data_IF_816124523980
#
_entry.id   IF_816124523980
#
_cell.length_a   1.000
_cell.length_b   1.000
_cell.length_c   1.000
_cell.angle_alpha   90.00
_cell.angle_beta   90.00
_cell.angle_gamma   90.00
#
_symmetry.space_group_name_H-M   'P 1'
#
loop_
_entity.id
_entity.type
_entity.pdbx_description
1 polymer ?
#
# COMPACT_ATOMS: atom_id res chain seq x y z
N UNK A 1 -27.17 14.55 -22.92
CA UNK A 1 -25.60 14.92 -23.39
C UNK A 1 -25.07 13.12 -23.74
N UNK A 2 -25.00 12.72 -24.81
CA UNK A 2 -24.46 11.69 -24.56
C UNK A 2 -22.92 11.48 -23.94
N UNK A 3 -23.04 10.60 -22.47
CA UNK A 3 -21.98 10.45 -21.95
C UNK A 3 -20.78 9.70 -22.70
N UNK A 4 -19.29 10.00 -23.11
CA UNK A 4 -18.54 9.30 -23.63
C UNK A 4 -18.00 8.37 -22.69
N UNK A 5 -18.29 7.36 -22.84
CA UNK A 5 -17.41 5.82 -21.82
C UNK A 5 -15.95 6.30 -21.93
N UNK A 6 -15.76 7.03 -20.71
CA UNK A 6 -14.44 7.27 -20.07
C UNK A 6 -13.34 5.87 -20.30
N UNK A 7 -12.63 5.53 -21.36
CA UNK A 7 -11.91 4.42 -21.06
C UNK A 7 -10.52 4.72 -19.96
N UNK A 8 -10.68 4.10 -19.03
CA UNK A 8 -8.84 4.32 -18.67
C UNK A 8 -8.20 3.34 -18.97
N UNK A 9 -7.23 3.85 -19.40
CA UNK A 9 -5.87 3.44 -19.85
C UNK A 9 -4.70 3.18 -18.99
N UNK A 10 -4.71 3.75 -18.13
CA UNK A 10 -3.74 3.78 -17.09
C UNK A 10 -4.25 4.05 -16.00
N UNK A 11 -4.14 3.26 -14.96
CA UNK A 11 -4.49 3.36 -13.46
C UNK A 11 -3.69 2.81 -13.04
N UNK A 12 -3.21 4.46 -11.92
CA UNK A 12 -2.55 3.93 -10.91
C UNK A 12 -3.04 3.96 -9.38
N UNK A 13 -2.73 2.89 -8.49
CA UNK A 13 -2.78 2.15 -7.59
C UNK A 13 -1.97 2.33 -6.30
N UNK A 14 -1.10 3.06 -6.94
CA UNK A 14 0.13 3.41 -5.69
C UNK A 14 0.39 4.92 -5.56
N UNK A 15 -0.34 5.67 -4.52
CA UNK A 15 -0.61 7.43 -4.67
C UNK A 15 -1.02 7.38 -3.32
N UNK A 16 0.04 7.85 -2.63
CA UNK A 16 0.01 8.88 -1.39
C UNK A 16 -0.45 10.05 -1.30
N UNK A 17 -0.97 10.29 -0.10
CA UNK A 17 -2.07 11.62 0.00
C UNK A 17 -1.97 12.26 1.21
N UNK A 18 -1.87 13.52 1.59
CA UNK A 18 -1.59 13.80 2.70
C UNK A 18 -2.80 15.05 3.22
N UNK A 19 -3.89 15.41 4.16
CA UNK A 19 -4.46 16.34 3.97
C UNK A 19 -4.59 17.23 5.45
N UNK A 20 -4.67 18.75 4.99
CA UNK A 20 -4.40 19.67 6.01
C UNK A 20 -5.20 19.18 7.34
N UNK A 21 -6.56 18.47 7.14
CA UNK A 21 -7.21 18.57 8.59
C UNK A 21 -6.59 17.12 9.63
N UNK A 22 -5.91 16.57 8.89
CA UNK A 22 -5.07 15.51 9.62
C UNK A 22 -3.92 16.41 10.47
N UNK A 23 -3.53 17.27 9.85
CA UNK A 23 -2.37 17.52 10.76
C UNK A 23 -2.40 18.14 11.95
N UNK A 24 -1.47 17.56 12.82
CA UNK A 24 -1.58 17.78 14.18
C UNK A 24 -2.85 17.20 14.89
N UNK A 25 -3.71 16.07 14.61
CA UNK A 25 -4.18 15.73 14.91
C UNK A 25 -4.17 14.63 16.15
N UNK A 26 -2.97 14.34 16.70
CA UNK A 26 -2.71 13.40 17.45
C UNK A 26 -1.97 13.95 18.26
N UNK A 27 -2.09 14.57 19.46
CA UNK A 27 -1.04 15.27 20.30
C UNK A 27 0.00 15.44 20.63
N UNK A 28 1.43 15.67 19.85
CA UNK A 28 2.60 15.42 19.84
C UNK A 28 3.20 14.45 19.21
N UNK A 29 2.57 13.76 18.36
CA UNK A 29 2.66 12.60 17.42
C UNK A 29 2.69 13.30 15.73
N UNK A 30 1.84 14.45 15.52
CA UNK A 30 1.78 14.55 14.09
C UNK A 30 0.48 14.34 13.34
N UNK A 31 0.26 14.12 12.33
CA UNK A 31 1.39 14.69 11.55
C UNK A 31 1.80 16.49 11.36
N UNK A 32 2.83 16.37 11.36
CA UNK A 32 3.26 17.61 11.04
C UNK A 32 3.94 18.50 9.78
N UNK A 33 3.90 19.63 9.36
CA UNK A 33 4.86 20.12 8.51
C UNK A 33 5.35 21.09 9.42
N UNK A 34 6.61 21.20 8.94
CA UNK A 34 7.34 22.84 9.30
C UNK A 34 9.00 22.68 8.67
N UNK A 35 9.75 24.28 8.94
CA UNK A 35 10.73 24.15 8.32
C UNK A 35 10.28 25.69 7.44
N UNK A 36 11.08 26.16 7.08
CA UNK A 36 11.27 26.89 5.74
C UNK A 36 11.11 26.74 3.97
N UNK A 37 11.25 27.91 3.12
CA UNK A 37 11.14 27.35 1.87
C UNK A 37 12.10 26.81 1.89
N UNK A 38 13.87 26.87 2.40
CA UNK A 38 14.66 26.11 2.49
C UNK A 38 15.14 24.72 2.69
N UNK A 39 14.54 24.84 3.60
CA UNK A 39 14.73 23.72 4.79
C UNK A 39 13.33 23.45 5.56
N UNK A 40 12.13 22.50 4.00
CA UNK A 40 11.01 21.82 4.42
C UNK A 40 10.85 20.69 5.47
N UNK A 41 9.93 20.34 6.08
CA UNK A 41 10.21 18.93 6.53
C UNK A 41 8.35 18.44 6.98
N UNK A 42 8.65 17.15 6.80
CA UNK A 42 7.44 16.17 7.38
C UNK A 42 7.72 15.36 8.24
N UNK A 43 6.52 15.40 9.35
CA UNK A 43 6.95 14.41 11.06
C UNK A 43 5.80 13.92 11.03
N UNK A 44 5.97 12.34 11.03
CA UNK A 44 5.06 11.73 12.21
C UNK A 44 5.69 10.49 13.10
N UNK A 45 5.09 10.52 14.51
CA UNK A 45 6.10 10.18 15.69
C UNK A 45 6.99 10.49 15.71
N UNK A 46 8.43 10.05 16.08
CA UNK A 46 9.76 10.09 15.91
C UNK A 46 10.16 10.58 14.57
N UNK A 47 9.81 9.72 13.34
CA UNK A 47 10.24 9.75 12.19
C UNK A 47 10.08 11.36 11.19
N UNK A 48 11.02 11.57 11.07
CA UNK A 48 11.01 13.01 10.35
C UNK A 48 11.79 13.17 8.74
N UNK A 49 10.89 13.14 8.02
CA UNK A 49 11.41 13.33 6.20
C UNK A 49 11.64 15.21 6.60
N UNK A 50 13.51 15.17 6.11
CA UNK A 50 13.90 16.38 5.61
C UNK A 50 13.88 17.06 4.25
N UNK A 51 13.89 18.22 4.04
CA UNK A 51 13.83 18.49 2.43
C UNK A 51 12.62 17.95 1.41
N UNK A 52 11.71 17.63 2.29
CA UNK A 52 10.15 17.12 1.84
C UNK A 52 9.08 18.10 1.72
N UNK A 53 8.72 18.72 0.97
CA UNK A 53 7.43 19.91 1.07
C UNK A 53 6.34 19.35 0.84
N UNK A 54 5.44 19.00 1.47
CA UNK A 54 4.00 18.67 0.83
C UNK A 54 2.74 19.33 0.63
N UNK A 55 2.92 20.91 1.70
CA UNK A 55 2.40 21.98 1.48
C UNK A 55 2.29 22.48 -0.10
N UNK A 56 0.90 22.90 -0.97
CA UNK A 56 0.67 23.96 -1.96
C UNK A 56 1.44 22.80 -2.76
N UNK A 57 1.35 21.51 -2.58
CA UNK A 57 1.71 19.98 -3.69
C UNK A 57 0.42 19.40 -4.23
N UNK A 58 1.06 18.52 -5.26
CA UNK A 58 -0.23 17.37 -5.91
C UNK A 58 -0.46 16.48 -4.36
N UNK A 59 0.43 16.27 -3.33
CA UNK A 59 0.15 15.92 -2.40
C UNK A 59 -0.75 16.07 -1.16
N UNK A 60 -1.24 17.65 -1.20
CA UNK A 60 -1.87 17.88 -0.84
C UNK A 60 -3.24 18.48 -1.17
N UNK A 61 -2.89 18.92 -2.39
CA UNK A 61 -3.76 19.55 -3.15
C UNK A 61 -4.87 18.64 -4.45
N UNK A 62 -5.79 18.45 -4.34
CA UNK A 62 -6.44 17.34 -5.60
C UNK A 62 -6.60 18.51 -6.90
N UNK A 63 -6.62 19.85 -7.44
CA UNK A 63 -6.10 20.53 -8.32
C UNK A 63 -5.05 20.06 -8.70
N UNK A 64 -4.16 20.53 -7.96
CA UNK A 64 -2.89 20.41 -8.31
C UNK A 64 -2.40 18.79 -8.65
N UNK A 65 -3.25 18.31 -7.70
CA UNK A 65 -2.99 16.76 -8.61
C UNK A 65 -3.69 16.05 -9.96
N UNK A 66 -4.58 16.72 -9.99
CA UNK A 66 -5.13 16.84 -11.22
C UNK A 66 -4.29 17.17 -12.72
N UNK A 67 -3.96 18.27 -12.44
CA UNK A 67 -3.22 18.57 -12.94
C UNK A 67 -1.55 17.93 -13.52
N UNK A 68 -1.42 17.39 -12.59
CA UNK A 68 0.18 16.66 -12.88
C UNK A 68 -0.12 15.03 -13.34
N UNK A 69 -1.23 14.32 -12.85
CA UNK A 69 -2.08 13.16 -13.47
C UNK A 69 -1.86 13.42 -15.02
N UNK A 70 -2.63 14.34 -15.48
CA UNK A 70 -3.24 15.27 -16.97
C UNK A 70 -1.80 15.18 -17.76
N UNK A 71 -0.37 15.62 -16.78
CA UNK A 71 0.74 15.80 -17.60
C UNK A 71 1.64 14.29 -17.80
N UNK A 72 1.23 13.66 -16.96
CA UNK A 72 1.62 12.26 -16.75
C UNK A 72 1.17 11.21 -17.67
N UNK A 73 -0.79 11.95 -18.07
CA UNK A 73 -1.22 10.46 -18.42
C UNK A 73 -2.00 9.58 -17.82
N UNK A 74 -1.86 9.55 -16.64
CA UNK A 74 -2.82 8.91 -15.99
C UNK A 74 -4.77 9.13 -15.73
N UNK A 75 -5.10 8.37 -16.01
CA UNK A 75 -6.58 8.32 -16.18
C UNK A 75 -7.08 8.57 -14.63
N UNK A 76 -7.04 7.24 -13.84
CA UNK A 76 -7.26 6.69 -12.74
C UNK A 76 -6.49 6.65 -11.65
N UNK A 77 -6.65 7.29 -10.44
CA UNK A 77 -5.54 6.88 -9.43
C UNK A 77 -6.51 7.08 -8.29
N UNK A 78 -6.01 6.12 -7.61
CA UNK A 78 -6.51 5.40 -5.91
C UNK A 78 -5.56 5.91 -5.21
N UNK A 79 -5.95 7.09 -4.35
CA UNK A 79 -5.43 7.49 -3.39
C UNK A 79 -5.47 6.73 -2.19
N UNK A 80 -4.01 6.73 -1.05
CA UNK A 80 -3.75 6.15 0.30
C UNK A 80 -3.05 7.14 0.99
N UNK A 81 -3.13 6.27 2.05
CA UNK A 81 -3.00 7.24 3.72
C UNK A 81 -1.06 6.71 2.84
N UNK A 82 -0.33 8.27 3.57
CA UNK A 82 0.74 8.38 3.37
C UNK A 82 1.13 7.05 4.55
N UNK A 83 2.61 6.40 4.07
CA UNK A 83 2.91 5.36 4.82
C UNK A 83 3.39 5.42 6.69
N UNK A 84 4.14 7.08 6.58
CA UNK A 84 4.68 7.34 8.36
C UNK A 84 3.08 7.87 8.82
N UNK A 85 2.13 8.17 8.00
CA UNK A 85 0.75 8.08 9.40
C UNK A 85 -0.25 6.86 9.34
N UNK A 86 0.66 5.36 9.68
CA UNK A 86 0.02 4.66 10.00
C UNK A 86 -0.54 4.66 11.60
N UNK A 87 -0.03 5.41 12.46
CA UNK A 87 0.15 5.36 13.86
C UNK A 87 -0.17 4.15 14.47
N UNK A 88 0.06 2.93 13.90
CA UNK A 88 0.25 1.35 14.20
C UNK A 88 0.16 1.18 15.60
N UNK A 89 1.39 2.26 16.79
CA UNK A 89 2.02 2.11 17.66
C UNK A 89 1.29 3.06 18.77
N UNK A 90 0.41 3.72 18.29
CA UNK A 90 -0.57 4.61 19.33
C UNK A 90 -1.89 3.94 20.02
N UNK A 91 -2.35 4.16 21.14
CA UNK A 91 -3.63 3.72 21.58
C UNK A 91 -5.00 3.57 20.17
N UNK A 92 -5.52 2.10 20.33
CA UNK A 92 -6.30 2.29 19.82
C UNK A 92 -7.74 3.07 19.51
N UNK A 93 -8.03 3.74 20.61
CA UNK A 93 -8.99 4.95 20.27
C UNK A 93 -8.63 5.91 19.84
N UNK A 94 -7.24 6.36 19.96
CA UNK A 94 -6.70 7.14 19.13
C UNK A 94 -6.40 7.16 17.52
N UNK A 95 -6.30 5.68 17.25
CA UNK A 95 -6.16 5.19 15.79
C UNK A 95 -7.05 5.01 15.56
N UNK A 96 -8.77 5.04 15.72
CA UNK A 96 -9.64 5.11 15.48
C UNK A 96 -10.23 6.16 15.31
N UNK A 97 -9.88 7.12 15.71
CA UNK A 97 -10.17 8.66 15.67
C UNK A 97 -9.53 9.51 14.52
N UNK A 98 -8.28 8.84 14.65
CA UNK A 98 -7.43 9.42 13.01
C UNK A 98 -7.82 8.81 11.98
N UNK A 99 -8.03 7.63 11.87
CA UNK A 99 -8.67 6.82 10.59
C UNK A 99 -9.80 7.19 9.92
N UNK A 100 -10.43 7.71 11.17
CA UNK A 100 -11.95 8.14 10.62
C UNK A 100 -11.92 9.82 10.00
N UNK A 101 -11.12 10.66 10.78
CA UNK A 101 -10.82 11.55 10.18
C UNK A 101 -10.06 11.91 8.87
N UNK A 102 -9.01 10.54 8.48
CA UNK A 102 -8.50 10.34 7.28
C UNK A 102 -9.07 10.36 6.40
N UNK A 103 -9.98 9.09 6.25
CA UNK A 103 -11.11 8.63 5.75
C UNK A 103 -11.94 9.49 5.57
N UNK A 104 -12.78 10.13 6.12
CA UNK A 104 -13.76 11.44 5.68
C UNK A 104 -13.43 12.59 4.95
N UNK A 105 -12.36 13.24 5.71
CA UNK A 105 -11.10 14.01 4.59
C UNK A 105 -11.04 13.82 3.29
N UNK A 106 -10.79 12.45 2.91
CA UNK A 106 -9.86 11.98 1.57
C UNK A 106 -11.56 11.93 0.94
N UNK A 107 -12.67 10.73 1.29
CA UNK A 107 -13.91 11.25 0.57
C UNK A 107 -14.54 12.52 0.51
N UNK A 108 -14.15 13.36 1.34
CA UNK A 108 -14.41 14.75 1.03
C UNK A 108 -13.92 15.50 -0.36
N UNK A 109 -12.51 15.32 -0.08
CA UNK A 109 -11.70 15.89 -1.62
C UNK A 109 -11.83 15.63 -2.73
N UNK A 110 -12.14 13.97 -2.33
CA UNK A 110 -12.06 13.63 -4.13
C UNK A 110 -13.50 13.49 -4.53
N UNK A 111 -15.06 14.11 -3.50
CA UNK A 111 -16.00 13.56 -3.83
C UNK A 111 -16.45 14.35 -5.31
N UNK A 112 -16.16 15.80 -5.62
CA UNK A 112 -16.33 16.03 -6.98
C UNK A 112 -15.86 15.71 -8.66
N UNK A 113 -14.77 14.63 -8.14
CA UNK A 113 -13.37 14.12 -8.93
C UNK A 113 -13.86 12.45 -9.20
N UNK A 114 -14.99 11.76 -8.46
CA UNK A 114 -14.73 10.39 -8.29
C UNK A 114 -14.52 9.57 -9.86
N UNK A 115 -14.51 9.80 -10.62
CA UNK A 115 -14.44 9.63 -12.04
C UNK A 115 -12.64 9.72 -12.37
N UNK A 116 -12.30 9.93 -11.45
CA UNK A 116 -10.61 10.48 -11.75
C UNK A 116 -10.03 9.88 -10.52
N UNK A 117 -10.41 9.85 -9.41
CA UNK A 117 -9.78 9.66 -7.97
C UNK A 117 -10.98 8.39 -7.24
N UNK A 118 -9.63 7.62 -6.51
CA UNK A 118 -10.87 6.78 -5.84
C UNK A 118 -10.06 6.77 -4.51
N UNK A 119 -10.37 6.03 -3.33
CA UNK A 119 -9.47 5.82 -2.00
C UNK A 119 -9.68 4.62 -1.80
N UNK A 120 -8.41 3.90 -0.80
CA UNK A 120 -8.34 3.07 -0.37
C UNK A 120 -8.30 3.65 1.52
N UNK A 121 -8.60 2.89 2.30
CA UNK A 121 -8.63 3.45 3.77
C UNK A 121 -7.43 3.19 4.34
N UNK A 122 -7.34 3.99 5.11
CA UNK A 122 -6.61 4.02 6.45
C UNK A 122 -7.67 3.01 7.99
N UNK A 123 -7.00 2.20 8.66
CA UNK A 123 -7.49 1.82 9.13
C UNK A 123 -6.52 1.48 10.21
N UNK A 124 -7.08 1.29 11.66
CA UNK A 124 -6.43 1.03 13.25
C UNK A 124 -6.34 -0.30 13.59
N UNK A 125 -4.88 -0.90 12.76
CA UNK A 125 -4.94 -2.35 12.65
C UNK A 125 -4.15 -2.58 14.19
N UNK A 126 -4.20 -2.22 15.12
CA UNK A 126 -3.84 -2.27 16.42
C UNK A 126 -5.73 -2.94 17.25
N UNK A 127 -6.55 -2.62 16.45
CA UNK A 127 -8.21 -3.54 16.90
C UNK A 127 -8.61 -3.65 15.54
N UNK A 128 -8.37 -5.28 14.99
CA UNK A 128 -8.81 -5.95 13.82
C UNK A 128 -10.59 -5.56 13.91
N UNK A 129 -10.92 -5.50 15.05
CA UNK A 129 -12.46 -5.34 15.23
C UNK A 129 -13.14 -4.02 14.51
N UNK A 130 -12.14 -3.13 14.84
CA UNK A 130 -12.83 -1.81 14.78
C UNK A 130 -11.89 -1.72 13.26
N UNK A 131 -10.93 -1.58 12.80
CA UNK A 131 -10.57 -2.17 11.31
C UNK A 131 -11.53 -2.57 10.43
N UNK A 132 -12.06 -3.39 10.65
CA UNK A 132 -13.15 -4.72 10.13
C UNK A 132 -14.70 -3.26 9.74
N UNK A 133 -15.05 -2.59 10.93
CA UNK A 133 -16.11 -1.50 11.20
C UNK A 133 -16.12 -0.38 10.34
N UNK A 134 -14.70 0.16 10.37
CA UNK A 134 -14.00 0.97 9.46
C UNK A 134 -13.97 1.08 8.25
N UNK A 135 -13.15 -0.19 7.70
CA UNK A 135 -13.32 -0.60 6.16
C UNK A 135 -14.81 -0.65 5.76
N UNK A 136 -16.01 -1.83 6.56
CA UNK A 136 -16.93 -1.48 6.10
C UNK A 136 -17.63 -0.11 5.91
N UNK A 137 -17.57 0.87 6.59
CA UNK A 137 -18.04 2.26 6.19
C UNK A 137 -17.07 2.63 5.50
N UNK A 138 -15.89 2.75 5.01
CA UNK A 138 -15.11 3.17 4.20
C UNK A 138 -15.82 3.00 2.73
N UNK A 139 -15.88 1.25 2.66
CA UNK A 139 -16.53 1.11 1.38
C UNK A 139 -18.29 1.09 0.96
N UNK A 140 -19.04 1.13 2.09
CA UNK A 140 -20.20 1.59 1.66
C UNK A 140 -20.78 2.83 1.51
N UNK A 141 -20.20 3.77 2.64
CA UNK A 141 -20.48 5.34 2.75
C UNK A 141 -19.72 6.02 2.38
N UNK A 142 -18.68 5.76 2.30
CA UNK A 142 -17.52 6.87 1.37
C UNK A 142 -16.99 6.11 0.40
N UNK A 143 -17.37 5.31 -0.22
CA UNK A 143 -17.23 4.33 -1.72
C UNK A 143 -15.81 4.40 -2.22
N UNK A 144 -15.08 3.75 -1.26
CA UNK A 144 -13.71 3.63 -1.07
C UNK A 144 -13.51 1.97 -1.69
N UNK A 145 -12.60 2.13 -2.41
CA UNK A 145 -11.73 0.47 -3.32
C UNK A 145 -11.30 -0.77 -2.13
N UNK A 146 -11.50 -0.42 -1.08
CA UNK A 146 -10.40 -1.40 -0.05
C UNK A 146 -9.67 -0.99 0.82
N UNK A 147 -9.08 -1.37 1.75
CA UNK A 147 -7.98 -1.34 2.40
C UNK A 147 -6.58 -0.76 2.30
N UNK A 148 -5.95 -0.11 2.72
CA UNK A 148 -4.22 0.17 2.88
C UNK A 148 -4.08 -0.47 4.02
N UNK A 149 -2.90 -0.94 4.71
CA UNK A 149 -1.85 -1.37 5.68
C UNK A 149 -0.93 -1.40 6.03
N UNK A 150 0.06 -1.01 7.16
CA UNK A 150 1.39 -1.42 6.89
C UNK A 150 1.65 -2.67 6.85
N UNK A 151 2.84 -3.22 6.71
CA UNK A 151 3.50 -4.85 7.10
C UNK A 151 3.73 -5.05 8.26
N UNK A 152 4.10 -4.08 9.02
CA UNK A 152 4.05 -4.24 10.34
C UNK A 152 2.82 -3.98 11.43
N UNK A 153 2.26 -4.68 12.29
CA UNK A 153 1.52 -4.28 13.34
C UNK A 153 1.51 -4.92 14.08
N UNK A 154 0.44 -4.79 15.45
CA UNK A 154 1.08 -5.37 17.03
C UNK A 154 0.93 -6.95 16.85
N UNK A 155 -0.21 -7.00 16.32
CA UNK A 155 -0.75 -8.66 16.27
C UNK A 155 -0.01 -9.18 14.87
N UNK A 156 0.47 -8.18 14.02
CA UNK A 156 1.14 -9.16 13.06
C UNK A 156 0.03 -9.65 11.54
N UNK A 157 0.50 -9.95 10.11
CA UNK A 157 -0.45 -10.57 8.92
C UNK A 157 -1.17 -11.79 9.15
N UNK A 158 -0.26 -12.85 10.26
CA UNK A 158 -0.24 -14.04 10.26
C UNK A 158 -1.28 -14.69 11.33
N UNK A 159 -1.47 -13.60 12.43
CA UNK A 159 -2.30 -14.11 13.71
C UNK A 159 -3.55 -14.28 13.32
N UNK A 160 -4.07 -15.47 13.89
CA UNK A 160 -5.71 -15.63 13.50
C UNK A 160 -6.82 -14.91 14.34
N UNK A 161 -6.37 -13.73 15.09
CA UNK A 161 -7.07 -12.71 14.89
C UNK A 161 -7.26 -11.71 14.03
N UNK A 162 -6.69 -11.94 13.27
CA UNK A 162 -6.94 -11.18 12.07
C UNK A 162 -8.00 -11.71 10.76
N UNK A 163 -8.65 -12.88 11.03
CA UNK A 163 -9.38 -14.03 9.86
C UNK A 163 -10.27 -13.49 10.35
N UNK A 164 -11.27 -12.71 10.72
CA UNK A 164 -12.34 -12.06 11.18
C UNK A 164 -12.29 -10.77 9.98
N UNK A 165 -11.17 -9.84 10.12
CA UNK A 165 -11.23 -8.41 9.45
C UNK A 165 -10.71 -9.32 7.71
N UNK A 166 -10.05 -9.85 7.25
CA UNK A 166 -9.97 -11.12 6.53
C UNK A 166 -11.03 -11.30 5.55
N UNK A 167 -12.02 -12.07 6.26
CA UNK A 167 -13.43 -11.89 5.99
C UNK A 167 -14.12 -10.94 5.52
N UNK A 168 -14.01 -10.10 6.32
CA UNK A 168 -14.67 -8.69 6.16
C UNK A 168 -13.64 -8.25 4.80
N UNK A 169 -12.91 -8.13 3.90
CA UNK A 169 -12.36 -7.83 3.32
C UNK A 169 -12.90 -8.58 1.82
N UNK A 170 -12.94 -9.83 2.47
CA UNK A 170 -13.59 -11.10 1.47
C UNK A 170 -15.40 -10.43 1.26
N UNK A 171 -16.30 -10.68 2.49
CA UNK A 171 -17.48 -10.16 1.88
C UNK A 171 -18.13 -8.91 1.54
N UNK A 172 -16.90 -7.92 1.39
CA UNK A 172 -17.20 -6.48 0.95
C UNK A 172 -16.68 -6.47 -0.66
N UNK A 173 -16.30 -7.79 -0.87
CA UNK A 173 -15.42 -8.24 -2.53
C UNK A 173 -14.58 -7.11 -2.80
N UNK A 174 -13.36 -5.91 -1.69
CA UNK A 174 -12.63 -5.35 -1.87
C UNK A 174 -11.14 -5.70 -1.60
N UNK A 175 -10.11 -5.43 -2.71
CA UNK A 175 -8.65 -5.26 -1.89
C UNK A 175 -8.32 -5.55 -0.96
N UNK A 176 -7.28 -5.92 -0.12
CA UNK A 176 -6.32 -5.47 0.82
C UNK A 176 -5.10 -4.73 -0.08
N UNK A 177 -4.56 -3.74 0.28
CA UNK A 177 -3.38 -3.57 -0.30
C UNK A 177 -2.38 -3.06 1.08
N UNK A 178 -0.84 -3.48 1.11
CA UNK A 178 -0.16 -3.93 1.82
C UNK A 178 1.36 -2.87 1.36
N UNK A 179 1.41 -2.06 2.74
CA UNK A 179 2.42 -1.23 2.05
C UNK A 179 3.81 -0.76 3.33
N UNK A 180 4.94 -1.19 3.50
CA UNK A 180 5.46 -0.89 4.49
C UNK A 180 5.60 0.59 4.64
N UNK A 181 6.11 0.47 5.94
CA UNK A 181 6.41 1.72 6.57
C UNK A 181 7.61 2.17 6.92
N UNK A 182 8.58 3.41 7.25
CA UNK A 182 9.94 3.38 7.54
C UNK A 182 10.37 3.04 9.00
N UNK A 183 11.29 2.36 9.17
CA UNK A 183 11.32 2.16 10.44
C UNK A 183 11.82 3.34 11.33
N UNK A 184 11.60 3.69 12.77
CA UNK A 184 11.98 4.89 13.13
C UNK A 184 10.75 5.32 13.73
N UNK A 185 9.50 5.12 13.43
CA UNK A 185 8.23 6.18 13.53
C UNK A 185 8.14 5.96 15.11
N UNK A 186 8.05 4.93 15.36
CA UNK A 186 7.90 5.10 16.96
C UNK A 186 9.12 4.57 17.99
N UNK A 187 9.84 5.50 17.73
CA UNK A 187 11.34 4.98 18.22
C UNK A 187 12.70 4.78 17.31
N UNK A 188 13.90 4.54 17.75
CA UNK A 188 15.21 4.01 17.33
C UNK A 188 14.71 3.21 15.75
N UNK A 189 15.35 3.20 14.99
CA UNK A 189 15.56 2.45 13.49
C UNK A 189 15.98 0.83 14.34
N UNK A 190 15.68 -0.43 14.15
CA UNK A 190 15.99 -1.79 14.74
C UNK A 190 17.39 -2.32 14.21
N UNK A 191 17.42 -1.53 12.94
CA UNK A 191 18.78 -2.35 12.42
C UNK A 191 19.13 -0.93 12.13
N UNK A 192 20.28 -0.35 12.60
CA UNK A 192 21.47 0.81 12.72
C UNK A 192 21.91 0.96 11.12
N UNK A 193 21.99 -0.34 10.53
CA UNK A 193 22.90 -0.37 9.25
C UNK A 193 21.32 0.12 7.99
N UNK A 194 20.87 0.38 8.43
CA UNK A 194 19.63 1.16 7.98
C UNK A 194 19.49 2.88 7.99
N UNK A 195 20.01 3.79 9.06
CA UNK A 195 19.84 4.85 9.76
C UNK A 195 20.56 5.80 8.35
N UNK A 196 21.58 5.22 7.80
CA UNK A 196 22.13 6.10 6.74
C UNK A 196 21.64 5.78 5.41
N UNK A 197 22.12 6.86 4.77
CA UNK A 197 21.69 7.30 2.80
C UNK A 197 20.81 6.36 2.30
N UNK A 198 19.40 6.78 3.44
CA UNK A 198 17.91 6.48 2.79
C UNK A 198 18.17 4.80 2.88
N UNK A 199 18.94 4.09 3.59
CA UNK A 199 18.53 2.71 3.51
C UNK A 199 17.55 2.06 3.68
N UNK A 200 16.63 2.91 5.01
CA UNK A 200 15.31 2.64 5.47
C UNK A 200 14.55 2.40 4.50
N UNK A 201 14.42 2.94 3.52
CA UNK A 201 13.36 2.96 2.24
C UNK A 201 13.70 2.67 1.36
N UNK A 202 15.14 2.25 0.96
CA UNK A 202 15.42 1.66 -0.30
C UNK A 202 15.38 0.08 -0.09
N UNK A 203 16.11 -0.52 1.21
CA UNK A 203 16.66 -1.87 1.47
C UNK A 203 15.29 -2.24 2.73
N UNK A 204 15.13 -1.47 3.94
CA UNK A 204 14.10 -1.74 4.93
C UNK A 204 12.47 -2.09 4.06
N UNK A 205 12.41 -1.24 2.78
CA UNK A 205 10.74 -1.54 2.62
C UNK A 205 11.08 -2.84 2.39
N UNK A 206 12.01 -3.05 1.23
CA UNK A 206 11.67 -4.57 0.01
C UNK A 206 12.20 -5.30 1.16
N UNK A 207 12.62 -5.39 2.25
CA UNK A 207 12.76 -6.39 3.85
C UNK A 207 11.21 -6.59 4.06
N UNK A 208 10.94 -5.15 4.55
CA UNK A 208 9.35 -5.73 5.37
C UNK A 208 8.56 -6.12 4.51
N UNK A 209 8.24 -5.71 3.05
CA UNK A 209 7.34 -6.58 1.84
C UNK A 209 7.48 -7.83 2.54
N UNK A 210 9.29 -8.60 1.49
CA UNK A 210 9.57 -9.91 1.65
C UNK A 210 9.09 -10.51 2.98
N UNK A 211 9.48 -10.29 3.98
CA UNK A 211 8.89 -10.45 5.48
C UNK A 211 7.68 -10.62 5.30
N UNK A 212 6.60 -9.57 4.87
CA UNK A 212 5.17 -9.89 4.83
C UNK A 212 4.66 -10.99 3.79
N UNK A 213 4.99 -10.88 3.17
CA UNK A 213 4.76 -12.18 2.24
C UNK A 213 5.17 -13.50 2.48
N UNK A 214 6.49 -13.80 3.53
CA UNK A 214 6.41 -14.82 4.13
C UNK A 214 6.32 -15.10 4.98
N UNK A 215 5.69 -14.05 6.16
CA UNK A 215 4.26 -14.20 6.95
C UNK A 215 3.26 -14.56 6.55
N UNK A 216 2.62 -13.79 5.26
CA UNK A 216 1.13 -14.44 4.97
C UNK A 216 0.92 -15.97 4.37
N UNK A 217 2.26 -16.38 3.75
CA UNK A 217 2.24 -17.70 2.56
C UNK A 217 2.65 -18.43 4.16
N UNK A 218 3.72 -18.86 4.90
CA UNK A 218 3.85 -19.78 6.29
C UNK A 218 2.79 -19.26 6.76
N UNK A 219 2.31 -18.59 7.13
CA UNK A 219 1.10 -18.40 8.22
C UNK A 219 -0.25 -18.85 7.73
N UNK A 220 -0.04 -19.17 6.15
CA UNK A 220 -1.49 -19.99 6.00
C UNK A 220 -2.87 -19.20 5.63
N UNK A 221 -2.62 -17.34 5.69
CA UNK A 221 -3.56 -16.48 5.09
C UNK A 221 -4.33 -16.84 4.04
N UNK A 222 -3.78 -17.13 3.36
CA UNK A 222 -4.05 -17.48 1.96
C UNK A 222 -4.80 -18.92 1.91
N UNK A 223 -4.23 -19.94 2.20
CA UNK A 223 -4.58 -21.21 2.38
C UNK A 223 -5.93 -21.37 3.34
N UNK A 224 -6.35 -20.36 4.28
CA UNK A 224 -7.81 -20.25 5.32
C UNK A 224 -8.48 -19.33 4.44
N UNK A 225 -8.17 -18.66 3.91
CA UNK A 225 -9.02 -17.38 2.79
C UNK A 225 -8.91 -16.70 1.58
N UNK A 226 -9.12 -18.38 1.03
CA UNK A 226 -8.53 -18.43 -0.68
C UNK A 226 -9.37 -17.41 -1.50
N UNK A 227 -10.39 -16.51 -1.41
CA UNK A 227 -10.52 -15.28 -1.78
C UNK A 227 -10.79 -13.72 -1.78
N UNK A 228 -9.44 -14.25 -0.97
CA UNK A 228 -8.33 -13.09 -0.43
C UNK A 228 -7.57 -12.20 -1.42
N UNK A 229 -8.01 -10.67 -2.24
CA UNK A 229 -7.05 -10.31 -3.16
C UNK A 229 -6.37 -9.53 -2.01
N UNK A 230 -5.10 -9.66 -1.74
CA UNK A 230 -4.35 -9.38 -1.23
C UNK A 230 -3.00 -8.23 -1.96
N UNK A 231 -2.70 -7.46 -2.58
CA UNK A 231 -1.82 -6.37 -3.20
C UNK A 231 -0.65 -5.83 -2.70
N UNK A 232 0.51 -6.51 -2.92
CA UNK A 232 1.50 -5.90 -2.31
C UNK A 232 2.27 -4.99 -2.98
N UNK A 233 2.81 -3.20 -2.37
CA UNK A 233 3.48 -2.47 -3.28
C UNK A 233 4.99 -3.19 -3.45
N UNK A 234 5.64 -2.25 -4.97
CA UNK A 234 7.14 -2.25 -4.92
C UNK A 234 7.76 -3.40 -5.13
N UNK A 235 6.66 -4.57 -6.11
CA UNK A 235 6.83 -5.84 -7.28
C UNK A 235 7.19 -6.95 -5.49
N UNK A 236 6.72 -6.70 -4.47
CA UNK A 236 6.91 -7.37 -2.93
C UNK A 236 8.22 -7.42 -2.55
N UNK A 237 8.88 -6.59 -3.07
CA UNK A 237 10.78 -6.18 -2.53
C UNK A 237 11.26 -7.21 -2.95
N UNK A 238 11.70 -8.08 -2.15
CA UNK A 238 12.77 -9.23 -2.42
C UNK A 238 12.75 -10.40 -3.14
N UNK A 239 11.22 -10.28 -3.27
CA UNK A 239 10.77 -11.63 -3.12
C UNK A 239 10.56 -12.01 -4.35
N UNK A 240 10.88 -11.85 -5.62
CA UNK A 240 11.15 -12.63 -6.84
C UNK A 240 12.61 -13.18 -7.13
N UNK A 241 13.76 -12.47 -6.20
CA UNK A 241 14.89 -12.89 -6.04
C UNK A 241 14.78 -14.50 -5.11
N UNK A 242 14.18 -14.50 -3.85
CA UNK A 242 14.06 -14.82 -3.00
C UNK A 242 13.20 -16.18 -2.99
N UNK A 243 12.55 -15.84 -3.89
CA UNK A 243 11.03 -17.23 -3.88
C UNK A 243 11.59 -18.59 -4.15
N UNK A 244 12.27 -18.82 -5.05
CA UNK A 244 13.27 -20.18 -4.79
C UNK A 244 13.71 -21.15 -3.53
N UNK A 245 14.64 -19.72 -3.16
CA UNK A 245 14.85 -20.18 -1.70
C UNK A 245 13.88 -20.31 -0.68
N UNK A 246 12.90 -19.59 -0.81
CA UNK A 246 11.30 -19.81 0.52
C UNK A 246 10.86 -20.71 0.09
N UNK A 247 10.49 -21.28 -1.30
CA UNK A 247 9.95 -22.52 -1.57
C UNK A 247 10.44 -23.43 -0.96
N UNK A 248 11.91 -24.01 -1.24
CA UNK A 248 13.19 -24.75 -0.75
C UNK A 248 12.62 -24.85 0.63
N UNK A 249 12.71 -23.92 1.54
CA UNK A 249 12.42 -24.04 3.14
C UNK A 249 11.12 -24.58 3.57
N UNK A 250 10.04 -24.24 2.62
CA UNK A 250 8.54 -24.12 2.68
C UNK A 250 8.96 -25.72 2.94
N UNK A 251 9.21 -26.60 1.87
CA UNK A 251 9.00 -28.01 1.60
C UNK A 251 9.98 -28.53 2.90
N UNK A 252 11.70 -28.13 3.26
CA UNK A 252 12.21 -29.34 3.84
C UNK A 252 12.67 -28.71 5.14
N UNK A 253 12.06 -27.31 5.82
CA UNK A 253 12.73 -27.01 7.20
C UNK A 253 11.59 -27.17 7.66
N UNK A 254 12.34 -27.76 9.19
CA UNK A 254 11.15 -28.48 10.28
C UNK A 254 10.03 -27.56 10.85
N UNK A 255 10.62 -26.35 10.78
CA UNK A 255 9.71 -25.37 11.03
C UNK A 255 8.41 -24.69 10.32
N UNK A 256 8.82 -25.31 8.88
CA UNK A 256 7.22 -24.92 7.99
C UNK A 256 6.33 -26.28 8.32
N UNK A 257 4.97 -25.44 8.51
CA UNK A 257 3.74 -26.03 8.68
C UNK A 257 3.40 -27.27 7.69
N UNK A 258 2.58 -28.05 8.15
CA UNK A 258 2.16 -29.64 6.94
C UNK A 258 2.27 -29.13 5.94
N UNK A 259 1.24 -28.29 5.50
CA UNK A 259 0.24 -27.75 4.80
C UNK A 259 0.80 -27.32 3.44
N UNK A 260 2.05 -26.26 3.44
CA UNK A 260 2.86 -25.73 2.96
C UNK A 260 4.24 -26.70 2.20
N UNK A 261 4.28 -27.96 2.94
CA UNK A 261 5.50 -29.03 2.92
C UNK A 261 5.62 -29.13 1.08
N UNK A 262 4.37 -29.71 0.97
CA UNK A 262 4.08 -29.98 -0.72
C UNK A 262 4.75 -29.18 -1.80
N UNK A 263 5.36 -29.86 -2.51
CA UNK A 263 6.89 -29.61 -3.58
C UNK A 263 5.46 -28.46 -4.25
N UNK A 264 6.44 -27.50 -4.17
CA UNK A 264 5.94 -25.87 -5.26
C UNK A 264 4.38 -25.54 -4.67
N UNK A 265 4.03 -25.70 -3.83
CA UNK A 265 2.55 -25.02 -2.83
C UNK A 265 3.07 -23.70 -2.29
N UNK A 266 4.46 -23.29 -1.82
CA UNK A 266 4.87 -21.69 -1.74
C UNK A 266 4.44 -21.18 -2.86
N UNK A 267 5.18 -21.59 -4.13
CA UNK A 267 5.14 -20.52 -5.09
C UNK A 267 3.46 -20.53 -5.99
N UNK A 268 2.77 -21.70 -5.80
CA UNK A 268 1.10 -21.46 -5.76
C UNK A 268 0.59 -20.42 -5.09
N UNK A 269 0.81 -20.75 -3.53
CA UNK A 269 0.32 -19.44 -2.78
C UNK A 269 0.66 -18.09 -3.26
N UNK A 270 2.38 -17.85 -3.40
CA UNK A 270 2.88 -16.88 -4.07
C UNK A 270 1.58 -15.52 -4.95
N UNK A 271 1.33 -16.89 -6.21
CA UNK A 271 0.67 -16.25 -7.39
C UNK A 271 -0.94 -16.07 -7.22
N UNK A 272 -1.26 -16.29 -6.06
CA UNK A 272 -2.71 -15.43 -5.50
C UNK A 272 -2.45 -14.00 -5.12
N UNK A 273 -1.21 -13.51 -4.81
CA UNK A 273 -0.59 -12.38 -4.42
C UNK A 273 -0.99 -11.17 -5.79
N UNK A 274 -1.34 -10.26 -5.78
CA UNK A 274 -1.18 -9.02 -6.71
C UNK A 274 0.30 -8.75 -6.34
N UNK A 275 0.79 -7.43 -7.25
CA UNK A 275 1.65 -6.78 -7.06
C UNK A 275 1.65 -5.85 -7.77
N UNK A 276 2.24 -4.62 -7.10
CA UNK A 276 2.23 -3.48 -7.91
C UNK A 276 3.70 -3.54 -9.10
N UNK A 277 3.64 -2.91 -10.01
CA UNK A 277 5.02 -3.19 -10.56
C UNK A 277 5.87 -1.76 -10.58
N UNK A 278 5.97 -1.31 -9.58
CA UNK A 278 6.56 -0.20 -8.99
C UNK A 278 8.13 -1.07 -8.76
N UNK A 279 8.83 -1.55 -10.40
CA UNK A 279 10.46 -1.92 -10.37
C UNK A 279 11.07 -0.96 -11.08
N UNK A 280 12.28 -0.54 -11.08
CA UNK A 280 12.76 0.14 -11.58
C UNK A 280 13.88 -0.08 -12.42
N UNK A 281 14.30 -1.38 -12.81
CA UNK A 281 14.74 -1.73 -14.06
C UNK A 281 13.98 -3.34 -14.08
N UNK A 282 14.46 -3.38 -16.16
CA UNK A 282 13.38 -4.32 -16.80
C UNK A 282 14.11 -5.65 -16.74
N UNK A 283 15.19 -5.85 -16.20
CA UNK A 283 15.65 -7.62 -15.43
C UNK A 283 15.17 -7.57 -14.67
N UNK A 284 14.76 -6.66 -13.23
CA UNK A 284 13.93 -6.78 -11.56
C UNK A 284 12.48 -7.23 -12.43
N UNK A 285 11.99 -6.32 -13.26
CA UNK A 285 10.37 -6.71 -13.68
C UNK A 285 10.08 -7.79 -14.85
N UNK A 286 11.22 -8.11 -15.55
CA UNK A 286 10.96 -9.49 -16.14
C UNK A 286 11.18 -10.56 -14.82
N UNK A 287 11.84 -10.34 -14.09
CA UNK A 287 12.24 -11.75 -13.38
C UNK A 287 10.96 -11.65 -11.99
N UNK A 288 10.08 -10.37 -11.57
CA UNK A 288 8.92 -10.64 -10.98
C UNK A 288 8.02 -11.06 -12.29
N UNK A 289 7.56 -10.94 -13.59
CA UNK A 289 7.29 -11.55 -14.72
C UNK A 289 7.16 -13.11 -14.64
N UNK A 290 8.34 -13.66 -14.71
CA UNK A 290 8.82 -15.05 -14.38
C UNK A 290 8.27 -15.79 -13.69
N UNK A 291 8.14 -15.20 -12.04
CA UNK A 291 7.72 -15.68 -10.47
C UNK A 291 6.26 -15.64 -10.28
N UNK A 292 5.53 -14.43 -10.35
CA UNK A 292 4.56 -14.49 -9.67
C UNK A 292 3.08 -13.96 -11.38
N UNK A 293 3.84 -13.75 -12.76
CA UNK A 293 2.93 -13.85 -13.40
C UNK A 293 2.66 -12.25 -14.22
N UNK A 294 2.04 -12.01 -15.04
CA UNK A 294 1.91 -10.61 -15.29
C UNK A 294 -0.08 -10.92 -14.88
N UNK A 295 -0.61 -11.68 -14.74
CA UNK A 295 -2.16 -11.39 -14.80
C UNK A 295 -2.83 -11.17 -13.07
N UNK A 296 -1.31 -11.12 -12.09
CA UNK A 296 -1.67 -10.46 -11.15
C UNK A 296 -0.57 -9.04 -10.54
N UNK A 297 -0.19 -8.57 -11.64
CA UNK A 297 0.50 -7.24 -11.59
C UNK A 297 -0.51 -6.30 -12.19
N UNK A 298 -0.61 -5.00 -11.29
CA UNK A 298 -1.42 -3.45 -11.33
C UNK A 298 0.17 -2.28 -11.79
N UNK A 299 -0.08 -1.48 -11.85
CA UNK A 299 0.67 -0.33 -12.13
C UNK A 299 0.65 0.49 -10.95
N UNK A 300 1.30 0.59 -10.20
CA UNK A 300 1.86 1.65 -8.87
C UNK A 300 2.80 2.80 -9.74
N UNK A 301 2.97 3.65 -9.17
CA UNK A 301 3.77 4.69 -9.71
C UNK A 301 4.59 5.65 -8.74
N UNK A 302 4.17 5.30 -6.96
CA UNK A 302 4.54 5.79 -6.43
C UNK A 302 4.57 7.11 -6.48
N UNK A 303 3.16 8.05 -6.31
CA UNK A 303 3.08 9.45 -7.18
C UNK A 303 3.50 10.18 -6.25
N UNK A 304 4.75 10.98 -7.15
CA UNK A 304 5.62 12.08 -6.32
C UNK A 304 6.39 11.77 -5.73
N UNK A 305 6.64 10.23 -5.51
CA UNK A 305 7.55 9.50 -4.92
C UNK A 305 8.90 10.32 -5.73
N UNK A 306 10.28 10.33 -4.61
CA UNK A 306 11.48 10.56 -5.17
C UNK A 306 11.76 9.83 -6.74
N UNK A 307 11.30 8.43 -6.70
CA UNK A 307 11.61 7.01 -7.59
C UNK A 307 10.59 7.56 -8.51
N UNK A 308 9.12 7.91 -8.73
CA UNK A 308 8.41 8.14 -9.64
C UNK A 308 9.05 8.17 -11.24
N UNK A 309 8.15 7.14 -11.66
CA UNK A 309 8.04 7.13 -12.97
C UNK A 309 8.12 8.67 -14.14
N UNK A 310 9.23 8.77 -15.06
CA UNK A 310 8.94 9.54 -15.96
C UNK A 310 7.68 9.15 -17.10
N UNK A 311 6.52 10.48 -17.82
CA UNK A 311 5.78 10.74 -18.70
C UNK A 311 5.73 9.65 -19.58
N UNK A 312 7.30 9.64 -19.86
CA UNK A 312 7.00 8.85 -21.36
C UNK A 312 7.50 6.63 -20.83
N UNK A 313 8.04 6.82 -19.95
CA UNK A 313 7.67 5.12 -19.26
C UNK A 313 6.25 4.88 -18.94
N UNK A 314 5.57 6.36 -18.10
CA UNK A 314 4.51 5.83 -18.12
C UNK A 314 3.18 5.73 -19.49
N UNK A 315 3.53 6.17 -20.33
CA UNK A 315 2.80 5.87 -22.06
C UNK A 315 3.12 4.80 -22.52
N UNK A 316 4.33 3.89 -22.07
CA UNK A 316 4.55 2.60 -22.72
C UNK A 316 4.20 1.20 -21.58
N UNK A 317 3.38 1.81 -20.75
CA UNK A 317 2.73 1.18 -19.80
C UNK A 317 1.63 -0.18 -20.62
N UNK A 318 2.20 -1.25 -20.51
CA UNK A 318 0.92 -2.11 -21.01
C UNK A 318 -0.34 -2.39 -20.69
N UNK A 319 -1.36 -2.10 -21.69
CA UNK A 319 -2.83 -1.89 -21.20
C UNK A 319 -3.10 -3.13 -20.17
N UNK A 320 -2.66 -4.69 -20.25
CA UNK A 320 -2.98 -5.59 -19.37
C UNK A 320 -3.09 -5.23 -17.80
N UNK A 321 -2.18 -4.35 -17.98
CA UNK A 321 -2.02 -3.33 -16.10
C UNK A 321 -3.32 -2.79 -15.60
N UNK A 322 -3.90 -2.34 -16.46
CA UNK A 322 -5.24 -1.00 -16.63
C UNK A 322 -6.58 -2.64 -16.64
N UNK A 323 -6.65 -3.35 -17.28
CA UNK A 323 -7.78 -4.18 -17.12
C UNK A 323 -7.19 -5.09 -15.40
N UNK A 324 -6.14 -5.13 -15.15
CA UNK A 324 -5.91 -6.28 -14.01
C UNK A 324 -6.21 -5.09 -12.30
N UNK A 325 -6.10 -3.67 -12.76
CA UNK A 325 -6.54 -2.69 -11.64
C UNK A 325 -8.19 -2.38 -12.09
N UNK A 326 -8.32 -2.84 -13.14
CA UNK A 326 -10.17 -2.87 -12.95
C UNK A 326 -10.67 -4.22 -12.40
N UNK A 327 -10.26 -4.87 -12.54
CA UNK A 327 -10.28 -7.02 -12.04
C UNK A 327 -10.24 -6.35 -10.24
N UNK A 328 -9.33 -6.25 -9.78
CA UNK A 328 -8.37 -6.12 -8.48
C UNK A 328 -9.36 -4.83 -7.90
N UNK A 329 -9.70 -3.66 -8.20
CA UNK A 329 -10.62 -2.56 -7.30
C UNK A 329 -12.09 -2.93 -7.97
N UNK A 330 -12.47 -3.66 -8.94
CA UNK A 330 -14.15 -3.80 -8.71
C UNK A 330 -14.38 -2.71 -10.03
N UNK A 331 -13.64 -2.05 -10.82
CA UNK A 331 -14.36 -1.10 -12.02
C UNK A 331 -14.82 -1.34 -13.11
#
# INVERSE_FOLDING_TARGET
MTGKNFVMHIIDIHAHAIFKETLNSIKGLGPEIGGDKDNPWFRAGDYKLEGVRYENTPFMDINLRLEAMESLGIDYQVLSPNPITYFHFIEPKEAINYCKLHNDTMAHSISNHRERLGGFASLPMQDPEAASKELERSVKDLGFHGAYIGTDFPLGLAHQQMDDFYRSCIELDVPLFIHPAPQGINGPCSDHRLDLYSLDLTVGFANDETAALGNLIFGGVLHRHPDLDICISHGGGNIAFLAGRMALAAENRHTSPEWIKEKGEFLKQLKLIWFDNHVHQDASLNLLDKIVGKERQVLGTNFLGWDQPNRNSIKEIPSYLADNAKKLLRL
#
